data_IF_461467441887
#
_entry.id   IF_461467441887
#
_cell.length_a   1.000
_cell.length_b   1.000
_cell.length_c   1.000
_cell.angle_alpha   90.00
_cell.angle_beta   90.00
_cell.angle_gamma   90.00
#
_symmetry.space_group_name_H-M   'P 1'
#
loop_
_entity.id
_entity.type
_entity.pdbx_description
1 polymer ?
#
# COMPACT_ATOMS: atom_id res chain seq x y z
N UNK A 1 -9.17 14.36 -26.00
CA UNK A 1 -8.45 15.21 -25.10
C UNK A 1 -7.20 14.80 -25.02
N UNK A 2 -5.67 15.59 -24.80
CA UNK A 2 -4.65 15.66 -24.92
C UNK A 2 -4.59 15.12 -23.23
N UNK A 3 -3.90 14.16 -22.89
CA UNK A 3 -3.60 13.39 -21.47
C UNK A 3 -3.38 14.13 -20.59
N UNK A 4 -3.66 14.62 -19.48
CA UNK A 4 -3.36 15.43 -18.48
C UNK A 4 -2.15 14.48 -17.87
N UNK A 5 -1.18 15.87 -17.00
CA UNK A 5 0.13 15.07 -16.12
C UNK A 5 -0.25 15.32 -14.91
N UNK A 6 -0.31 13.86 -14.23
CA UNK A 6 -0.77 13.90 -12.51
C UNK A 6 0.87 13.80 -11.97
N UNK A 7 1.00 14.71 -10.77
CA UNK A 7 1.36 14.61 -10.16
C UNK A 7 1.49 14.16 -8.55
N UNK A 8 1.82 13.89 -7.48
CA UNK A 8 1.90 13.16 -5.98
C UNK A 8 2.31 14.54 -5.68
N UNK A 9 1.25 15.34 -4.92
CA UNK A 9 1.50 16.65 -4.31
C UNK A 9 1.63 16.65 -2.95
N UNK A 10 0.63 15.65 -2.08
CA UNK A 10 0.46 15.10 -0.80
C UNK A 10 0.49 13.45 -0.19
N UNK A 11 1.54 13.23 0.71
CA UNK A 11 1.39 12.15 1.32
C UNK A 11 1.24 12.06 2.81
N UNK A 12 0.37 10.89 3.11
CA UNK A 12 0.12 10.68 4.84
C UNK A 12 0.03 9.39 4.98
N UNK A 13 1.05 8.99 5.95
CA UNK A 13 0.79 7.10 6.39
C UNK A 13 0.92 7.12 8.24
N UNK A 14 0.05 5.64 7.92
CA UNK A 14 0.44 5.20 9.81
C UNK A 14 0.67 3.79 9.00
N UNK A 15 1.76 3.09 9.53
CA UNK A 15 2.19 1.61 9.42
C UNK A 15 2.94 1.58 11.02
N UNK A 16 3.05 0.56 10.90
CA UNK A 16 4.44 -0.43 11.93
C UNK A 16 5.76 0.28 11.98
N UNK A 17 6.28 1.00 11.37
CA UNK A 17 7.38 1.77 11.19
C UNK A 17 7.20 3.16 11.46
N UNK A 18 6.19 3.77 11.53
CA UNK A 18 5.70 5.06 12.26
C UNK A 18 4.22 5.58 11.48
N UNK A 19 3.71 6.44 12.52
CA UNK A 19 1.98 7.11 12.72
C UNK A 19 2.32 8.51 11.82
N UNK A 20 3.09 8.79 11.12
CA UNK A 20 3.51 10.22 10.35
C UNK A 20 4.61 9.57 8.82
N UNK A 21 4.46 10.18 7.70
CA UNK A 21 5.23 9.80 6.51
C UNK A 21 6.55 9.89 7.20
N UNK A 22 7.14 11.32 7.62
CA UNK A 22 8.87 11.71 8.64
C UNK A 22 8.80 9.79 9.27
N UNK A 23 8.50 9.64 10.12
CA UNK A 23 8.46 8.88 11.58
C UNK A 23 9.02 7.57 10.29
N UNK A 24 8.14 7.22 9.93
CA UNK A 24 7.83 6.24 8.91
C UNK A 24 9.02 6.12 7.85
N UNK A 25 9.54 6.90 7.53
CA UNK A 25 10.19 7.14 5.96
C UNK A 25 11.42 6.74 7.09
N UNK A 26 11.77 7.68 7.76
CA UNK A 26 13.36 7.29 8.61
C UNK A 26 13.25 6.12 9.22
N UNK A 27 11.88 5.59 9.52
CA UNK A 27 12.15 3.56 10.49
C UNK A 27 13.01 3.54 8.71
N UNK A 28 12.32 3.18 7.64
CA UNK A 28 12.35 2.70 5.95
C UNK A 28 13.97 2.58 6.14
N UNK A 29 14.08 3.96 6.18
CA UNK A 29 15.71 4.25 5.80
C UNK A 29 16.85 3.77 6.78
N UNK A 30 16.31 3.45 8.51
CA UNK A 30 17.02 3.17 9.16
C UNK A 30 16.79 1.18 9.33
N UNK A 31 16.28 0.87 8.48
CA UNK A 31 15.85 -0.72 8.47
C UNK A 31 15.18 -1.06 9.79
N UNK A 32 14.32 -0.40 10.49
CA UNK A 32 13.59 -0.31 11.71
C UNK A 32 12.33 -1.40 10.96
N UNK A 33 12.20 -2.48 11.89
CA UNK A 33 11.63 -3.49 11.77
C UNK A 33 10.38 -3.57 12.73
N UNK A 34 9.23 -3.21 12.56
CA UNK A 34 7.61 -3.17 12.87
C UNK A 34 7.30 -4.08 13.92
N UNK A 35 7.22 -5.06 13.26
CA UNK A 35 7.38 -6.51 13.80
C UNK A 35 7.45 -6.58 15.22
N UNK A 36 6.01 -7.44 15.41
CA UNK A 36 6.41 -7.73 17.09
C UNK A 36 5.36 -8.89 17.45
N UNK A 37 5.16 -8.81 18.89
CA UNK A 37 4.17 -9.88 19.46
C UNK A 37 2.91 -9.36 19.31
N UNK A 38 1.84 -9.94 19.11
CA UNK A 38 0.88 -9.68 18.43
C UNK A 38 0.09 -9.03 20.20
N UNK A 39 -0.57 -8.21 20.03
CA UNK A 39 -0.98 -6.98 21.16
C UNK A 39 -2.52 -7.32 21.12
N UNK A 40 -2.88 -6.76 20.04
CA UNK A 40 -4.18 -6.62 19.95
C UNK A 40 -5.42 -7.71 20.74
N UNK A 41 -4.89 -8.94 20.57
CA UNK A 41 -5.76 -10.22 21.62
C UNK A 41 -4.53 -10.87 22.15
N UNK A 42 -4.87 -12.04 22.82
CA UNK A 42 -4.19 -13.55 23.40
C UNK A 42 -4.26 -14.30 22.42
N UNK A 43 -2.91 -14.14 21.66
CA UNK A 43 -2.03 -15.23 20.62
C UNK A 43 -1.92 -16.09 21.46
N UNK A 44 -1.84 -16.66 22.48
CA UNK A 44 -0.91 -18.44 23.23
C UNK A 44 -2.02 -19.31 22.68
N UNK A 45 -3.20 -19.12 22.25
CA UNK A 45 -3.68 -20.33 21.52
C UNK A 45 -3.26 -20.86 19.48
N UNK A 46 -2.80 -19.82 19.44
CA UNK A 46 -2.53 -19.71 17.47
C UNK A 46 -1.25 -20.26 17.62
N UNK A 47 -0.98 -20.51 16.16
CA UNK A 47 0.14 -20.56 15.78
C UNK A 47 1.24 -19.87 15.45
N UNK A 48 0.45 -18.35 15.01
CA UNK A 48 0.84 -17.14 15.14
C UNK A 48 1.07 -16.38 15.91
N UNK A 49 2.31 -16.14 16.06
CA UNK A 49 2.18 -14.98 17.56
C UNK A 49 2.71 -13.60 17.27
N UNK A 50 3.35 -13.24 16.24
CA UNK A 50 4.07 -12.00 15.39
C UNK A 50 2.79 -10.98 14.18
N UNK A 51 2.95 -9.94 14.59
CA UNK A 51 1.99 -9.19 13.52
C UNK A 51 2.92 -7.49 13.74
N UNK A 52 2.54 -7.19 12.86
CA UNK A 52 3.23 -5.23 12.14
C UNK A 52 2.25 -4.77 13.02
N UNK A 53 1.73 -4.44 14.04
CA UNK A 53 0.77 -3.27 14.37
C UNK A 53 1.54 -2.09 14.54
N UNK A 54 0.58 -1.25 14.46
CA UNK A 54 0.56 -0.05 14.57
C UNK A 54 0.73 0.70 16.27
N UNK A 55 1.82 1.01 16.62
CA UNK A 55 2.32 1.35 17.91
C UNK A 55 1.92 2.89 18.43
N UNK A 56 1.48 2.90 19.46
CA UNK A 56 1.46 4.87 20.09
C UNK A 56 0.55 5.28 19.04
N UNK A 57 -0.57 4.87 18.82
CA UNK A 57 -1.69 5.33 18.08
C UNK A 57 -2.45 6.24 18.85
N UNK A 58 -2.63 7.42 18.28
CA UNK A 58 -3.56 8.30 19.41
C UNK A 58 -4.46 9.52 18.70
N UNK A 59 -5.70 8.36 17.90
CA UNK A 59 -6.23 9.30 16.89
C UNK A 59 -7.41 10.24 17.78
N UNK A 60 -7.22 10.11 19.13
CA UNK A 60 -7.68 11.66 20.37
C UNK A 60 -7.09 12.71 19.78
N UNK A 61 -6.00 13.00 19.66
CA UNK A 61 -5.27 14.01 19.45
C UNK A 61 -6.00 14.77 18.29
N UNK A 62 -7.01 14.44 17.03
CA UNK A 62 -7.66 14.85 16.16
C UNK A 62 -8.49 14.46 16.07
N UNK A 63 -9.97 13.46 16.76
CA UNK A 63 -10.84 13.13 16.80
C UNK A 63 -11.55 13.20 18.18
N UNK A 64 -12.59 13.66 18.40
CA UNK A 64 -13.29 13.49 19.75
C UNK A 64 -13.37 12.44 19.96
N UNK A 65 -14.01 11.85 21.28
CA UNK A 65 -14.12 10.08 22.12
C UNK A 65 -15.39 10.05 21.15
N UNK A 66 -16.96 11.20 20.67
CA UNK A 66 -17.85 10.23 19.97
C UNK A 66 -17.75 10.37 18.15
N UNK A 67 -16.90 10.96 17.84
CA UNK A 67 -16.50 10.97 16.55
C UNK A 67 -15.69 9.37 16.41
N UNK A 68 -14.49 8.95 17.50
CA UNK A 68 -13.61 7.50 17.37
C UNK A 68 -14.67 6.53 17.83
N UNK A 69 -15.97 6.74 18.32
CA UNK A 69 -16.58 5.39 18.59
C UNK A 69 -17.48 4.73 17.65
N UNK A 70 -17.41 5.74 16.78
CA UNK A 70 -18.24 5.36 15.27
C UNK A 70 -17.43 4.94 14.10
N UNK A 71 -16.36 5.21 14.49
CA UNK A 71 -15.28 4.48 13.73
C UNK A 71 -14.38 3.59 13.83
N UNK A 72 -14.75 2.31 12.92
CA UNK A 72 -13.56 1.03 12.90
C UNK A 72 -12.03 1.58 12.88
N UNK A 73 -11.22 0.57 13.34
CA UNK A 73 -9.87 1.19 13.64
C UNK A 73 -9.41 1.38 12.05
N UNK A 74 -9.69 0.24 11.11
CA UNK A 74 -8.88 0.60 9.34
C UNK A 74 -9.59 2.37 9.14
N UNK A 75 -11.07 2.49 9.95
CA UNK A 75 -11.13 3.97 9.34
C UNK A 75 -10.37 5.03 10.30
N UNK A 76 -10.30 4.56 10.80
CA UNK A 76 -9.76 5.61 12.02
C UNK A 76 -8.01 5.48 11.74
N UNK A 77 -7.21 4.84 10.88
CA UNK A 77 -5.68 4.57 10.19
C UNK A 77 -6.05 5.34 8.45
N UNK A 78 -6.99 5.41 8.09
CA UNK A 78 -7.19 6.35 6.83
C UNK A 78 -7.73 7.75 7.28
N UNK A 79 -8.26 7.96 8.38
CA UNK A 79 -8.63 9.67 8.48
C UNK A 79 -7.25 9.92 8.90
N UNK A 80 -6.82 9.75 9.75
CA UNK A 80 -5.35 9.99 10.00
C UNK A 80 -4.41 10.35 9.02
N UNK A 81 -4.40 9.37 7.98
CA UNK A 81 -3.50 9.58 6.76
C UNK A 81 -3.84 10.72 5.94
N UNK A 82 -5.48 10.50 5.81
CA UNK A 82 -5.78 11.60 4.96
C UNK A 82 -5.54 13.12 5.54
N UNK A 83 -5.77 13.46 6.68
CA UNK A 83 -5.22 14.28 7.60
C UNK A 83 -4.28 14.90 7.51
N UNK A 84 -2.81 14.04 7.39
CA UNK A 84 -1.57 14.87 6.89
C UNK A 84 -1.66 14.51 5.83
N UNK A 85 -2.18 14.03 4.76
CA UNK A 85 -1.52 14.34 3.02
C UNK A 85 -2.45 15.28 2.42
N UNK A 86 -3.76 15.69 3.31
CA UNK A 86 -4.59 16.93 3.18
C UNK A 86 -3.58 17.99 3.15
N UNK A 87 -3.24 18.20 4.88
CA UNK A 87 -2.50 19.07 5.34
C UNK A 87 -1.20 19.27 4.63
N UNK A 88 0.07 18.24 3.97
CA UNK A 88 1.28 17.85 3.74
C UNK A 88 0.91 18.98 2.07
N UNK A 89 0.09 18.03 1.34
CA UNK A 89 -0.71 18.97 -0.19
C UNK A 89 -1.17 20.47 0.20
N UNK A 90 -1.65 20.93 0.88
CA UNK A 90 -2.09 21.91 1.06
C UNK A 90 -3.61 23.08 0.03
N UNK A 91 -4.13 21.64 -0.07
CA UNK A 91 -4.75 21.66 -1.29
C UNK A 91 -6.26 22.06 -1.14
N UNK A 92 -6.47 22.07 0.02
CA UNK A 92 -8.08 22.45 0.81
C UNK A 92 -8.52 24.30 0.10
N UNK A 93 -9.57 24.20 -0.28
CA UNK A 93 -10.21 25.38 -0.60
C UNK A 93 -9.89 25.67 -2.17
N UNK A 94 -8.91 25.01 -2.75
CA UNK A 94 -8.06 25.66 -4.03
C UNK A 94 -8.82 25.03 -5.64
N UNK A 95 -9.89 24.52 -5.15
CA UNK A 95 -10.72 23.61 -6.10
C UNK A 95 -12.24 23.55 -5.57
N UNK A 96 -13.15 23.62 -6.63
CA UNK A 96 -14.76 23.37 -6.26
C UNK A 96 -14.76 21.71 -5.66
N UNK A 97 -15.55 21.66 -4.84
CA UNK A 97 -15.30 20.30 -4.27
C UNK A 97 -15.87 19.04 -5.07
N UNK A 98 -16.75 19.48 -6.44
CA UNK A 98 -16.98 18.48 -7.02
C UNK A 98 -15.33 18.02 -7.87
N UNK A 99 -14.69 18.79 -8.07
CA UNK A 99 -13.33 18.50 -8.79
C UNK A 99 -12.38 17.59 -8.09
N UNK A 100 -12.80 17.24 -6.94
CA UNK A 100 -11.82 16.74 -5.99
C UNK A 100 -12.85 15.04 -5.28
N UNK A 101 -11.99 13.74 -5.87
CA UNK A 101 -12.65 12.68 -5.31
C UNK A 101 -12.14 11.74 -4.16
N UNK A 102 -12.66 10.75 -3.94
CA UNK A 102 -12.05 10.23 -2.97
C UNK A 102 -11.96 8.15 -3.19
N UNK A 103 -10.89 7.60 -3.36
CA UNK A 103 -10.54 6.00 -3.66
C UNK A 103 -9.89 5.60 -3.25
N UNK A 104 -10.48 5.21 -1.63
CA UNK A 104 -9.52 4.54 -1.07
C UNK A 104 -10.18 3.15 -0.52
N UNK A 105 -8.79 2.28 -0.87
CA UNK A 105 -9.10 0.71 -0.92
C UNK A 105 -9.71 -0.04 0.75
N UNK A 106 -10.06 -0.81 1.11
CA UNK A 106 -9.74 -1.52 2.27
C UNK A 106 -10.25 -3.55 1.86
N UNK A 107 -9.10 -4.22 2.12
CA UNK A 107 -9.79 -5.52 2.10
C UNK A 107 -10.33 -6.37 2.62
N UNK A 108 -10.57 -5.87 3.99
CA UNK A 108 -11.87 -6.88 4.62
C UNK A 108 -12.62 -5.91 5.64
N UNK A 109 -12.31 -4.26 5.45
CA UNK A 109 -13.03 -3.73 6.52
C UNK A 109 -13.13 -3.73 7.54
N UNK A 110 -13.76 -3.70 8.55
CA UNK A 110 -14.02 -4.10 9.87
C UNK A 110 -14.29 -5.03 10.44
N UNK A 111 -13.59 -5.92 10.14
CA UNK A 111 -13.12 -7.83 10.55
C UNK A 111 -13.44 -7.09 12.13
N UNK A 112 -13.09 -6.73 13.34
CA UNK A 112 -12.66 -6.83 15.03
C UNK A 112 -13.98 -6.52 14.66
N UNK A 113 -14.78 -5.39 14.52
CA UNK A 113 -15.89 -4.83 14.95
C UNK A 113 -16.82 -5.84 14.43
N UNK A 114 -17.21 -6.71 13.33
CA UNK A 114 -18.25 -7.80 13.62
C UNK A 114 -17.79 -8.81 14.61
N UNK A 115 -16.85 -9.33 14.59
CA UNK A 115 -16.00 -9.86 15.74
C UNK A 115 -16.62 -10.08 16.92
N UNK A 116 -16.52 -8.57 17.63
CA UNK A 116 -17.20 -7.43 18.68
C UNK A 116 -18.50 -7.85 18.61
N UNK A 117 -19.07 -7.41 17.85
CA UNK A 117 -20.65 -6.79 17.70
C UNK A 117 -21.83 -8.42 17.65
N UNK A 118 -20.83 -9.40 16.81
CA UNK A 118 -21.01 -10.79 16.85
C UNK A 118 -21.39 -11.48 18.13
N UNK A 119 -20.67 -11.27 18.78
CA UNK A 119 -20.24 -11.61 20.44
C UNK A 119 -20.87 -11.22 21.08
N UNK A 120 -20.94 -9.73 21.12
CA UNK A 120 -22.31 -9.36 21.94
C UNK A 120 -23.89 -9.39 21.68
N UNK A 121 -23.87 -9.76 20.05
CA UNK A 121 -25.45 -10.41 19.49
C UNK A 121 -25.61 -11.72 20.88
N UNK A 122 -25.08 -12.23 20.25
CA UNK A 122 -24.80 -13.92 21.11
C UNK A 122 -25.07 -13.73 22.45
N UNK A 123 -24.25 -12.67 23.72
CA UNK A 123 -24.35 -12.73 24.83
C UNK A 123 -25.95 -11.90 25.32
N UNK A 124 -26.57 -10.89 24.50
CA UNK A 124 -27.12 -9.88 24.65
C UNK A 124 -28.35 -9.97 23.70
N UNK A 125 -28.45 -10.61 22.75
CA UNK A 125 -29.30 -10.66 21.84
C UNK A 125 -29.15 -9.62 20.33
N UNK A 126 -29.61 -10.45 19.31
CA UNK A 126 -28.76 -9.38 18.28
C UNK A 126 -29.20 -7.72 17.73
N UNK A 127 -30.34 -7.72 18.09
CA UNK A 127 -31.23 -6.71 18.62
C UNK A 127 -30.52 -5.54 19.30
N UNK A 128 -29.71 -6.27 20.41
CA UNK A 128 -28.33 -4.91 21.03
C UNK A 128 -27.23 -4.52 20.46
N UNK A 129 -26.58 -5.19 19.41
CA UNK A 129 -25.51 -4.24 18.08
C UNK A 129 -25.76 -3.11 18.06
N UNK A 130 -24.65 -2.48 18.11
CA UNK A 130 -24.84 -1.16 17.76
C UNK A 130 -25.10 -0.54 16.66
N UNK A 131 -26.19 0.68 16.85
CA UNK A 131 -26.42 1.29 16.09
C UNK A 131 -25.60 1.33 14.41
N UNK A 132 -24.41 1.74 14.95
CA UNK A 132 -23.31 1.86 13.77
C UNK A 132 -22.80 0.39 13.37
N UNK A 133 -22.87 -0.39 13.59
CA UNK A 133 -22.48 -1.95 13.43
C UNK A 133 -22.05 -1.71 11.91
N UNK A 134 -23.04 -1.30 10.76
CA UNK A 134 -23.18 -1.82 9.89
C UNK A 134 -22.13 -0.74 8.96
N UNK A 135 -22.18 0.70 9.37
CA UNK A 135 -20.78 1.64 8.91
C UNK A 135 -19.80 1.43 9.35
N UNK A 136 -19.59 0.62 10.91
CA UNK A 136 -18.36 0.39 11.04
C UNK A 136 -17.75 -0.94 10.65
N UNK A 137 -18.95 -1.41 9.74
CA UNK A 137 -17.92 -2.75 9.13
C UNK A 137 -17.80 -3.23 7.74
N UNK A 138 -18.40 -1.97 6.81
CA UNK A 138 -18.35 -2.04 5.86
C UNK A 138 -17.17 -1.26 5.39
N UNK A 139 -16.58 -1.53 4.06
CA UNK A 139 -15.15 -1.39 3.41
C UNK A 139 -14.79 -0.07 3.08
N UNK A 140 -15.66 0.54 2.26
CA UNK A 140 -16.10 2.05 1.95
C UNK A 140 -16.43 3.11 2.83
N UNK A 141 -16.39 2.60 4.23
CA UNK A 141 -16.69 4.06 5.07
C UNK A 141 -15.09 4.46 5.12
N UNK A 142 -14.35 4.36 5.26
CA UNK A 142 -12.74 4.58 5.40
C UNK A 142 -13.15 6.48 4.18
N UNK A 143 -13.47 5.71 2.77
CA UNK A 143 -13.20 6.47 1.23
C UNK A 143 -14.74 7.71 1.93
N UNK A 144 -15.71 7.15 2.57
CA UNK A 144 -17.00 8.06 3.07
C UNK A 144 -16.51 9.06 3.94
N UNK A 145 -16.51 8.49 5.00
CA UNK A 145 -15.62 9.59 6.12
C UNK A 145 -14.95 10.29 5.77
N UNK A 146 -13.86 10.14 4.79
CA UNK A 146 -12.56 10.92 4.19
C UNK A 146 -13.54 12.22 3.72
N UNK A 147 -14.71 11.60 2.53
CA UNK A 147 -15.36 12.66 1.32
C UNK A 147 -15.99 14.09 2.36
N UNK A 148 -16.97 12.92 3.53
CA UNK A 148 -17.79 14.00 4.34
C UNK A 148 -16.66 15.02 5.39
N UNK A 149 -15.40 14.54 5.82
CA UNK A 149 -14.61 15.57 6.67
C UNK A 149 -13.88 16.80 6.34
N UNK A 150 -13.51 16.26 4.48
CA UNK A 150 -13.05 17.44 3.92
C UNK A 150 -13.75 18.09 2.89
N UNK A 151 -15.00 17.64 2.96
CA UNK A 151 -16.48 17.77 1.92
C UNK A 151 -15.99 17.57 0.29
N UNK A 152 -15.68 16.32 0.16
CA UNK A 152 -14.82 16.42 -1.39
C UNK A 152 -15.98 15.68 -1.72
N UNK A 153 -16.86 16.06 -3.03
CA UNK A 153 -18.34 15.76 -3.59
C UNK A 153 -17.95 15.11 -4.95
N UNK A 154 -16.65 14.84 -5.24
CA UNK A 154 -16.16 14.10 -6.87
C UNK A 154 -16.42 13.05 -6.54
N UNK A 155 -16.24 11.85 -7.73
CA UNK A 155 -16.53 10.62 -6.78
C UNK A 155 -16.11 9.92 -5.80
N UNK A 156 -16.32 8.69 -5.32
CA UNK A 156 -16.22 8.37 -3.84
C UNK A 156 -16.51 6.84 -3.82
N UNK A 157 -15.50 6.34 -4.15
CA UNK A 157 -15.17 4.89 -3.95
C UNK A 157 -14.27 3.73 -3.47
N UNK A 158 -14.86 2.56 -3.08
CA UNK A 158 -13.65 1.66 -2.14
C UNK A 158 -13.54 0.49 -3.57
N UNK A 159 -12.80 0.33 -4.07
CA UNK A 159 -12.19 -0.85 -5.02
C UNK A 159 -11.75 -1.96 -4.02
N UNK A 160 -12.25 -3.53 -3.97
CA UNK A 160 -11.95 -4.47 -3.12
C UNK A 160 -11.19 -4.77 -4.24
N UNK A 161 -9.65 -5.38 -3.77
CA UNK A 161 -8.76 -6.28 -4.85
C UNK A 161 -7.88 -7.02 -4.09
N UNK A 162 -8.63 -7.32 -3.10
CA UNK A 162 -7.18 -7.42 -1.66
C UNK A 162 -6.07 -7.20 -1.54
N UNK A 163 -5.24 -7.61 -1.95
CA UNK A 163 -3.75 -6.88 -1.34
C UNK A 163 -3.34 -5.90 -2.47
N UNK A 164 -4.20 -6.05 -3.48
CA UNK A 164 -3.61 -5.05 -5.03
C UNK A 164 -4.44 -3.81 -4.48
N UNK A 165 -5.40 -3.78 -3.81
CA UNK A 165 -6.21 -2.79 -3.65
C UNK A 165 -5.67 -0.73 -3.43
N UNK A 166 -4.75 -0.88 -2.32
CA UNK A 166 -4.54 -0.06 -2.57
C UNK A 166 -3.67 1.09 -3.86
N UNK A 167 -3.09 0.11 -4.38
CA UNK A 167 -2.26 -0.20 -6.00
C UNK A 167 -3.45 0.33 -6.72
N UNK A 168 -4.34 -0.53 -6.99
CA UNK A 168 -5.47 -0.36 -7.97
C UNK A 168 -6.37 1.29 -7.31
N UNK A 169 -6.52 1.50 -6.15
CA UNK A 169 -7.21 3.15 -5.91
C UNK A 169 -6.36 3.87 -6.28
N UNK A 170 -5.34 3.75 -6.25
CA UNK A 170 -3.83 5.13 -6.86
C UNK A 170 -3.89 4.95 -8.47
N UNK A 171 -4.33 3.51 -9.31
CA UNK A 171 -4.32 3.48 -10.87
C UNK A 171 -5.10 4.30 -10.90
N UNK A 172 -6.68 3.46 -10.36
CA UNK A 172 -7.91 4.37 -11.21
C UNK A 172 -7.60 6.15 -10.88
N UNK A 173 -7.63 6.57 -9.69
CA UNK A 173 -7.21 7.94 -9.39
C UNK A 173 -6.33 8.67 -10.17
N UNK A 174 -5.35 8.05 -10.97
CA UNK A 174 -4.48 8.32 -11.33
C UNK A 174 -5.23 8.71 -12.97
N UNK A 175 -6.06 7.35 -13.55
CA UNK A 175 -6.55 7.53 -14.96
C UNK A 175 -7.65 8.73 -14.87
N UNK A 176 -8.69 8.78 -13.77
CA UNK A 176 -9.55 9.94 -13.44
C UNK A 176 -8.84 11.10 -13.82
N UNK A 177 -8.02 11.63 -12.69
CA UNK A 177 -6.91 13.08 -13.37
C UNK A 177 -6.69 13.25 -14.34
N UNK A 178 -5.91 12.22 -15.17
CA UNK A 178 -4.62 12.21 -15.96
C UNK A 178 -6.49 12.35 -17.58
N UNK A 179 -7.38 11.68 -17.14
CA UNK A 179 -8.54 12.06 -18.18
C UNK A 179 -9.66 13.05 -18.13
N UNK A 180 -9.19 13.99 -17.21
CA UNK A 180 -10.02 14.83 -17.12
C UNK A 180 -11.36 14.96 -16.39
N UNK A 181 -11.38 14.16 -15.61
CA UNK A 181 -13.05 13.96 -14.76
C UNK A 181 -12.57 14.52 -13.57
N UNK A 182 -11.47 14.61 -12.60
CA UNK A 182 -11.57 15.48 -11.78
C UNK A 182 -10.06 15.81 -11.78
N UNK A 183 -9.77 16.82 -11.37
CA UNK A 183 -9.06 18.07 -11.16
C UNK A 183 -7.68 17.16 -10.15
N UNK A 184 -8.28 16.57 -9.10
CA UNK A 184 -8.00 16.19 -8.13
C UNK A 184 -8.23 14.68 -7.64
N UNK A 185 -7.35 13.64 -6.81
CA UNK A 185 -8.12 13.19 -6.21
C UNK A 185 -7.34 12.41 -4.88
N UNK A 186 -8.16 12.29 -3.98
CA UNK A 186 -7.28 11.55 -2.51
C UNK A 186 -7.41 10.49 -2.85
N UNK A 187 -6.46 9.48 -2.85
CA UNK A 187 -6.53 7.91 -3.14
C UNK A 187 -5.24 7.13 -2.34
N UNK A 188 -5.34 5.73 -2.06
CA UNK A 188 -4.82 4.71 -1.28
C UNK A 188 -5.89 3.94 -0.59
N UNK A 189 -5.21 2.96 0.46
CA UNK A 189 -5.52 1.90 1.42
C UNK A 189 -5.32 1.81 2.59
N UNK A 190 -5.84 0.93 2.99
CA UNK A 190 -5.98 1.20 4.70
C UNK A 190 -6.52 -0.39 5.13
N UNK A 191 -5.98 -0.89 6.34
CA UNK A 191 -6.68 -2.12 6.72
C UNK A 191 -6.15 -2.33 8.27
N UNK A 192 -6.99 -2.67 8.72
CA UNK A 192 -6.80 -2.98 10.57
C UNK A 192 -7.49 -4.89 10.35
N UNK A 193 -6.87 -6.04 10.01
CA UNK A 193 -7.28 -7.11 10.40
C UNK A 193 -6.30 -7.98 11.12
N UNK A 194 -5.93 -7.58 12.47
CA UNK A 194 -4.97 -8.30 13.17
C UNK A 194 -6.05 -8.15 14.38
N UNK A 195 -6.50 -9.29 14.40
CA UNK A 195 -7.54 -9.96 15.23
C UNK A 195 -8.04 -11.31 15.40
N UNK A 196 -8.85 -12.09 15.91
CA UNK A 196 -8.63 -13.29 16.13
C UNK A 196 -9.08 -14.31 14.73
N UNK A 197 -10.34 -13.68 14.29
CA UNK A 197 -10.56 -14.13 12.69
C UNK A 197 -9.57 -13.90 12.04
N UNK A 198 -8.95 -12.72 12.11
CA UNK A 198 -7.87 -12.17 10.62
C UNK A 198 -6.74 -13.19 10.56
N UNK A 199 -6.39 -13.57 12.08
CA UNK A 199 -5.12 -14.20 12.21
C UNK A 199 -5.71 -16.09 12.11
N UNK A 200 -6.52 -16.18 12.77
CA UNK A 200 -7.13 -17.85 12.69
C UNK A 200 -7.36 -17.60 11.38
N UNK A 201 -8.15 -17.23 10.24
CA UNK A 201 -8.21 -17.18 8.99
C UNK A 201 -6.96 -17.59 8.41
N UNK A 202 -6.32 -16.76 8.13
CA UNK A 202 -5.04 -16.45 7.23
C UNK A 202 -3.78 -17.70 7.75
N UNK A 203 -3.87 -18.08 8.94
CA UNK A 203 -3.13 -19.29 9.33
C UNK A 203 -3.84 -20.46 8.96
N UNK A 204 -5.53 -20.64 8.96
CA UNK A 204 -5.99 -21.98 8.79
C UNK A 204 -5.60 -22.09 7.30
N UNK A 205 -5.06 -21.28 7.06
CA UNK A 205 -5.03 -21.25 5.46
C UNK A 205 -3.23 -21.52 4.98
N UNK A 206 -2.61 -21.59 6.01
CA UNK A 206 -1.12 -22.02 5.88
C UNK A 206 -0.59 -20.19 5.36
N UNK A 207 -0.81 -19.50 5.10
CA UNK A 207 -0.37 -18.28 4.65
C UNK A 207 0.22 -17.78 5.07
N UNK A 208 0.06 -17.02 6.68
CA UNK A 208 0.88 -16.61 8.18
C UNK A 208 2.61 -17.74 8.30
N UNK A 209 3.26 -17.20 8.41
CA UNK A 209 4.66 -17.26 9.07
C UNK A 209 4.48 -17.19 10.47
N UNK A 210 4.88 -18.67 10.70
CA UNK A 210 4.77 -19.61 12.02
C UNK A 210 5.60 -19.00 12.36
N UNK A 211 7.05 -18.19 12.26
CA UNK A 211 7.85 -17.78 12.82
C UNK A 211 7.92 -17.24 14.65
N UNK A 212 8.65 -17.90 15.23
CA UNK A 212 8.45 -17.16 16.79
C UNK A 212 9.46 -15.87 17.42
N UNK A 213 10.70 -15.50 16.23
CA UNK A 213 11.35 -15.06 16.21
C UNK A 213 11.74 -13.97 15.33
N UNK A 214 11.59 -12.68 15.55
CA UNK A 214 11.00 -11.64 14.61
C UNK A 214 12.00 -11.31 13.66
N UNK A 215 13.27 -11.39 13.90
CA UNK A 215 14.14 -11.87 12.77
C UNK A 215 14.16 -12.66 11.33
N UNK A 216 13.39 -13.91 11.99
CA UNK A 216 12.63 -14.81 10.83
C UNK A 216 10.82 -14.56 10.44
N UNK A 217 10.68 -13.86 10.60
CA UNK A 217 8.81 -13.64 10.46
C UNK A 217 8.81 -13.46 9.04
N UNK A 218 9.08 -12.05 8.76
CA UNK A 218 8.92 -11.54 7.18
C UNK A 218 10.59 -11.68 6.76
N UNK A 219 10.86 -12.44 6.00
CA UNK A 219 12.10 -12.64 5.31
C UNK A 219 11.75 -12.90 3.54
N UNK A 220 11.33 -11.88 2.87
CA UNK A 220 11.21 -11.67 1.19
C UNK A 220 12.27 -12.07 0.82
N UNK A 221 12.20 -13.50 -0.13
CA UNK A 221 13.06 -13.55 -0.78
C UNK A 221 14.62 -14.25 -0.62
N UNK A 222 14.20 -14.69 0.98
CA UNK A 222 15.03 -15.88 1.89
C UNK A 222 14.45 -16.88 1.52
N UNK A 223 15.68 -18.19 1.68
CA UNK A 223 15.32 -19.41 1.32
C UNK A 223 14.55 -20.92 2.28
N UNK A 224 14.30 -19.55 3.23
CA UNK A 224 13.76 -20.19 4.87
C UNK A 224 12.40 -19.52 5.05
N UNK A 225 11.61 -18.48 3.84
CA UNK A 225 10.35 -17.97 3.64
C UNK A 225 9.36 -18.91 3.87
N UNK A 226 8.57 -18.44 5.12
CA UNK A 226 7.27 -19.56 5.42
C UNK A 226 6.11 -18.90 4.95
N UNK A 227 6.04 -17.81 5.02
CA UNK A 227 4.49 -16.98 4.92
C UNK A 227 4.93 -15.58 5.39
N UNK A 228 3.92 -14.73 5.28
CA UNK A 228 3.89 -13.85 5.33
C UNK A 228 3.05 -13.25 7.15
N UNK A 229 3.71 -12.29 7.31
CA UNK A 229 3.15 -11.24 8.48
C UNK A 229 2.00 -10.56 8.51
N UNK A 230 1.16 -10.64 8.79
CA UNK A 230 -0.28 -9.74 8.95
C UNK A 230 0.46 -8.55 9.31
N UNK A 231 0.35 -7.10 8.99
CA UNK A 231 0.35 -5.69 9.42
C UNK A 231 -0.62 -5.03 9.22
N UNK A 232 -0.85 -4.08 9.41
CA UNK A 232 -1.90 -3.06 9.84
C UNK A 232 -1.58 -1.43 9.24
N UNK A 233 -2.46 -0.62 8.89
CA UNK A 233 -2.48 0.76 8.68
C UNK A 233 -3.34 1.08 7.28
N UNK A 234 -2.60 2.44 7.27
CA UNK A 234 -2.91 3.28 5.89
C UNK A 234 -2.30 4.10 4.78
N UNK A 235 -2.14 4.26 3.91
CA UNK A 235 -1.41 5.06 3.14
C UNK A 235 -2.68 5.80 2.35
N UNK A 236 -2.02 6.81 2.25
CA UNK A 236 -2.67 8.25 1.53
C UNK A 236 -2.05 8.90 0.65
N UNK A 237 -2.53 9.22 -0.46
CA UNK A 237 -2.00 10.37 -1.83
C UNK A 237 -2.79 10.89 -2.21
N UNK A 238 -2.12 12.32 -2.55
CA UNK A 238 -3.41 13.48 -3.19
C UNK A 238 -2.20 13.31 -4.67
N UNK A 239 -3.34 12.73 -5.58
CA UNK A 239 -3.01 12.99 -6.90
C UNK A 239 -3.16 14.36 -7.54
N UNK A 240 -3.05 15.08 -8.17
CA UNK A 240 -3.01 16.10 -8.95
C UNK A 240 -2.82 16.31 -10.24
N UNK A 241 -3.78 17.21 -11.25
CA UNK A 241 -3.62 17.73 -12.52
C UNK A 241 -2.49 18.57 -12.03
N UNK A 242 -1.12 18.41 -13.04
CA UNK A 242 0.29 18.89 -13.08
C UNK A 242 0.18 20.83 -13.07
N UNK A 243 -0.42 20.86 -13.95
CA UNK A 243 -0.72 22.50 -13.93
C UNK A 243 -1.78 23.24 -13.16
N UNK A 244 -2.82 22.91 -12.66
CA UNK A 244 -3.21 23.02 -10.94
C UNK A 244 -2.20 23.12 -10.24
N UNK A 245 -1.37 22.23 -9.89
CA UNK A 245 -0.62 21.86 -9.43
C UNK A 245 0.54 23.31 -9.16
N UNK A 246 1.25 23.34 -10.04
CA UNK A 246 2.26 24.47 -10.36
C UNK A 246 1.78 25.92 -10.34
N UNK A 247 0.39 25.66 -10.64
CA UNK A 247 -0.66 27.47 -10.57
C UNK A 247 -0.46 28.27 -9.62
N UNK A 248 -0.88 26.68 -8.40
CA UNK A 248 -0.78 27.23 -6.84
C UNK A 248 0.60 27.06 -6.08
N UNK A 249 1.65 26.55 -6.75
CA UNK A 249 2.97 26.61 -6.19
C UNK A 249 2.84 25.54 -5.52
N UNK A 250 2.06 24.33 -5.54
CA UNK A 250 2.34 23.44 -4.81
C UNK A 250 3.88 22.31 -4.86
N UNK A 251 3.77 21.82 -3.41
CA UNK A 251 5.10 20.68 -3.52
C UNK A 251 4.84 19.64 -4.36
N UNK A 252 5.73 19.34 -5.05
CA UNK A 252 5.83 17.95 -5.89
C UNK A 252 6.32 17.18 -5.83
N UNK A 253 6.49 16.15 -5.41
CA UNK A 253 6.60 14.60 -4.87
C UNK A 253 7.53 13.86 -5.99
N UNK A 254 6.66 14.01 -6.51
CA UNK A 254 7.07 13.09 -8.22
C UNK A 254 5.67 13.10 -9.17
N UNK A 255 5.75 12.42 -10.20
CA UNK A 255 4.79 12.30 -11.16
C UNK A 255 4.80 10.90 -11.54
N UNK A 256 3.07 10.53 -11.06
CA UNK A 256 3.00 9.16 -11.52
C UNK A 256 2.46 9.34 -12.84
N UNK A 257 3.52 8.13 -13.52
CA UNK A 257 3.23 8.06 -15.36
C UNK A 257 2.79 7.09 -15.94
N UNK A 258 2.77 5.64 -14.82
CA UNK A 258 1.63 4.28 -15.92
C UNK A 258 1.49 3.76 -14.67
N UNK A 259 0.33 3.00 -14.70
CA UNK A 259 -0.32 1.98 -14.39
C UNK A 259 -1.37 0.79 -15.15
N UNK A 260 -0.93 -0.83 -14.67
CA UNK A 260 -1.41 -1.61 -14.95
C UNK A 260 -1.69 -2.60 -13.98
N UNK A 261 -2.97 -3.35 -14.28
CA UNK A 261 -4.25 -4.17 -13.59
C UNK A 261 -4.15 -5.09 -14.59
N UNK A 262 -4.46 -6.53 -13.60
CA UNK A 262 -4.96 -7.54 -14.70
C UNK A 262 -5.83 -8.32 -13.70
N UNK A 263 -5.48 -9.77 -14.24
CA UNK A 263 -6.29 -10.74 -13.33
C UNK A 263 -5.70 -12.28 -13.99
N UNK A 264 -5.36 -12.77 -12.68
CA UNK A 264 -4.17 -14.40 -13.22
C UNK A 264 -5.27 -15.26 -14.29
N UNK A 265 -6.63 -15.47 -13.43
CA UNK A 265 -8.17 -16.18 -13.37
C UNK A 265 -6.99 -17.89 -13.25
N UNK A 266 -6.40 -17.55 -12.47
CA UNK A 266 -6.18 -18.91 -12.27
C UNK A 266 -6.25 -19.76 -10.80
N UNK A 267 -6.20 -19.15 -9.54
CA UNK A 267 -6.65 -20.01 -8.67
C UNK A 267 -7.00 -18.71 -7.46
N UNK A 268 -8.39 -19.09 -6.53
CA UNK A 268 -8.23 -18.33 -5.03
C UNK A 268 -7.29 -17.46 -4.76
N UNK A 269 -6.43 -18.13 -4.29
CA UNK A 269 -5.27 -17.97 -3.23
C UNK A 269 -3.55 -17.84 -3.97
N UNK A 270 -3.95 -18.41 -4.84
CA UNK A 270 -2.14 -18.97 -5.42
C UNK A 270 -2.21 -18.23 -7.05
N UNK A 271 -0.87 -17.64 -6.77
CA UNK A 271 -0.54 -17.05 -8.10
C UNK A 271 -0.36 -17.78 -9.36
N UNK A 272 -0.69 -17.72 -10.52
CA UNK A 272 -0.20 -17.99 -11.82
C UNK A 272 1.03 -18.98 -11.65
N UNK A 273 1.36 -20.16 -12.36
CA UNK A 273 2.57 -20.45 -12.48
C UNK A 273 3.68 -19.73 -13.28
N UNK A 274 4.60 -19.38 -13.03
CA UNK A 274 5.88 -18.41 -13.95
C UNK A 274 5.78 -17.22 -13.77
N UNK A 275 4.50 -16.67 -12.84
CA UNK A 275 4.36 -15.34 -12.66
C UNK A 275 4.05 -14.28 -14.20
N UNK A 276 2.92 -15.16 -15.01
CA UNK A 276 2.49 -14.55 -16.04
C UNK A 276 1.26 -13.70 -15.75
N UNK A 277 0.85 -13.54 -14.77
CA UNK A 277 -0.48 -12.50 -14.52
C UNK A 277 0.65 -11.48 -14.02
N UNK A 278 1.77 -11.39 -12.97
CA UNK A 278 2.08 -10.52 -12.46
C UNK A 278 3.08 -10.13 -13.91
N UNK A 279 3.67 -10.34 -14.75
CA UNK A 279 4.27 -10.01 -15.73
C UNK A 279 3.62 -8.85 -16.74
N UNK A 280 2.68 -9.72 -16.98
CA UNK A 280 1.73 -8.79 -17.94
C UNK A 280 1.53 -7.82 -17.10
N UNK A 281 1.16 -7.66 -16.22
CA UNK A 281 0.74 -6.53 -15.50
C UNK A 281 2.19 -5.75 -15.29
N UNK A 282 3.32 -5.89 -15.28
CA UNK A 282 4.17 -4.50 -15.35
C UNK A 282 4.09 -4.22 -16.57
N UNK A 283 3.93 -4.94 -17.97
CA UNK A 283 4.09 -4.51 -19.44
C UNK A 283 3.36 -3.85 -19.47
N UNK A 284 1.63 -4.14 -18.86
CA UNK A 284 0.57 -3.21 -18.85
C UNK A 284 1.16 -1.66 -18.09
N UNK A 285 1.33 -1.58 -17.09
CA UNK A 285 2.20 -0.47 -16.77
C UNK A 285 3.37 0.58 -17.46
N UNK A 286 4.32 -0.74 -17.68
CA UNK A 286 5.36 0.06 -18.49
C UNK A 286 4.79 0.65 -19.75
N UNK A 287 3.46 -0.06 -20.76
CA UNK A 287 3.02 0.44 -21.90
C UNK A 287 2.36 1.94 -21.72
N UNK A 288 1.73 1.86 -20.70
CA UNK A 288 1.01 3.19 -20.06
C UNK A 288 1.60 4.25 -19.88
N UNK A 289 2.82 3.72 -19.22
CA UNK A 289 4.23 5.19 -18.70
C UNK A 289 4.56 5.40 -19.77
N UNK A 290 4.83 4.56 -21.13
CA UNK A 290 5.21 5.16 -22.23
C UNK A 290 6.74 5.17 -21.87
N UNK A 291 7.13 4.08 -20.90
CA UNK A 291 8.46 3.70 -20.80
C UNK A 291 9.13 2.12 -21.03
N UNK A 292 10.19 1.87 -20.91
CA UNK A 292 10.50 0.67 -21.40
C UNK A 292 11.04 -0.09 -19.84
N UNK A 293 11.50 -1.18 -19.76
CA UNK A 293 11.91 -2.09 -18.61
C UNK A 293 13.14 -1.37 -18.32
N UNK A 294 14.20 -0.60 -19.34
CA UNK A 294 15.50 -0.44 -19.25
C UNK A 294 15.48 0.95 -18.26
N UNK A 295 14.45 1.66 -18.32
CA UNK A 295 14.40 2.96 -17.29
C UNK A 295 13.96 2.83 -16.21
N UNK A 296 13.54 1.52 -15.79
CA UNK A 296 13.13 1.73 -14.26
C UNK A 296 14.24 1.07 -13.56
N UNK A 297 15.02 1.85 -12.35
CA UNK A 297 16.12 2.54 -11.82
C UNK A 297 15.71 1.72 -10.28
N UNK A 298 14.23 0.86 -9.94
CA UNK A 298 13.84 0.33 -8.55
C UNK A 298 12.37 -0.17 -8.66
N UNK A 299 12.27 -1.35 -8.16
CA UNK A 299 11.46 -2.18 -8.11
C UNK A 299 11.24 -2.75 -6.50
N UNK A 300 10.06 -1.74 -5.71
CA UNK A 300 9.46 -1.72 -4.62
C UNK A 300 8.14 -3.29 -5.38
N UNK A 301 8.80 -4.25 -4.51
CA UNK A 301 8.35 -5.22 -5.08
C UNK A 301 6.52 -6.06 -3.85
N UNK A 302 5.93 -6.74 -4.59
CA UNK A 302 5.15 -7.51 -3.40
C UNK A 302 6.39 -8.19 -2.13
N UNK A 303 6.65 -9.35 -2.83
CA UNK A 303 7.63 -9.34 -2.30
C UNK A 303 7.04 -9.99 -0.27
N UNK A 304 6.28 -11.11 -0.35
CA UNK A 304 5.10 -11.51 0.90
C UNK A 304 6.19 -12.29 1.73
N UNK A 305 7.22 -13.05 1.20
CA UNK A 305 7.67 -13.95 2.33
C UNK A 305 7.24 -15.30 1.95
N UNK A 306 5.96 -15.53 1.07
CA UNK A 306 5.61 -16.80 0.73
C UNK A 306 6.39 -17.42 -0.37
N UNK A 307 6.37 -18.33 -0.75
CA UNK A 307 7.21 -19.43 -1.05
C UNK A 307 6.44 -18.74 -2.82
N UNK A 308 5.47 -19.57 -2.71
CA UNK A 308 5.03 -19.01 -3.95
C UNK A 308 4.93 -17.57 -4.81
N UNK A 309 4.65 -16.92 -4.04
CA UNK A 309 4.19 -15.34 -4.86
C UNK A 309 6.08 -14.69 -5.03
N UNK A 310 7.02 -14.82 -4.11
CA UNK A 310 8.45 -14.39 -4.31
C UNK A 310 8.96 -14.97 -5.19
N UNK A 311 9.12 -16.56 -5.45
CA UNK A 311 9.02 -17.10 -7.17
C UNK A 311 8.42 -16.71 -8.17
N UNK A 312 7.16 -16.62 -8.44
CA UNK A 312 6.31 -16.20 -9.20
C UNK A 312 6.87 -14.77 -10.08
N UNK A 313 7.00 -13.36 -8.61
CA UNK A 313 7.53 -12.30 -8.76
C UNK A 313 9.30 -12.53 -9.26
N UNK A 314 9.82 -12.87 -9.24
CA UNK A 314 11.29 -13.17 -9.39
C UNK A 314 11.03 -13.46 -11.00
N UNK A 315 10.30 -14.55 -11.18
CA UNK A 315 10.36 -15.36 -12.63
C UNK A 315 9.66 -13.97 -13.55
N UNK A 316 8.54 -13.28 -13.48
CA UNK A 316 7.81 -11.96 -13.69
C UNK A 316 8.85 -11.16 -14.31
N UNK A 317 9.59 -10.54 -13.37
CA UNK A 317 10.72 -9.63 -13.74
C UNK A 317 11.72 -9.99 -14.43
N UNK A 318 12.03 -11.06 -14.40
CA UNK A 318 13.16 -12.10 -15.04
C UNK A 318 12.68 -11.76 -16.63
N UNK A 319 11.25 -12.60 -16.82
CA UNK A 319 10.63 -12.28 -18.07
C UNK A 319 10.53 -10.49 -18.28
N UNK A 320 10.06 -10.08 -17.75
CA UNK A 320 9.90 -8.39 -18.11
C UNK A 320 10.99 -7.45 -18.40
N UNK A 321 12.00 -8.01 -17.82
CA UNK A 321 13.37 -7.22 -17.74
C UNK A 321 14.52 -7.63 -18.19
N UNK A 322 14.49 -8.59 -18.80
CA UNK A 322 15.54 -9.60 -19.40
C UNK A 322 16.44 -9.66 -18.83
N UNK A 323 17.84 -9.22 -19.68
CA UNK A 323 19.24 -8.80 -19.08
C UNK A 323 19.13 -8.28 -18.05
N UNK A 324 18.23 -7.26 -18.02
CA UNK A 324 18.14 -6.32 -16.88
C UNK A 324 17.74 -6.60 -15.56
N UNK A 325 16.92 -7.54 -15.56
CA UNK A 325 16.63 -8.25 -14.03
C UNK A 325 17.84 -7.95 -13.38
N UNK A 326 18.76 -8.85 -13.63
CA UNK A 326 19.86 -8.80 -12.79
C UNK A 326 20.62 -7.70 -12.05
N UNK A 327 20.71 -6.34 -12.77
CA UNK A 327 20.78 -5.00 -12.16
C UNK A 327 20.00 -3.88 -11.95
N UNK A 328 18.82 -4.41 -11.94
CA UNK A 328 17.45 -3.72 -11.31
C UNK A 328 17.22 -4.23 -9.72
N UNK A 329 17.79 -3.11 -8.83
CA UNK A 329 17.25 -3.66 -7.84
C UNK A 329 16.07 -3.60 -7.10
N UNK A 330 15.58 -4.51 -6.14
CA UNK A 330 14.46 -5.03 -6.06
C UNK A 330 14.13 -4.90 -4.32
N UNK A 331 13.18 -4.16 -3.61
CA UNK A 331 13.54 -4.61 -2.28
C UNK A 331 11.71 -4.93 -2.00
N UNK A 332 11.74 -5.54 -0.87
CA UNK A 332 10.72 -5.74 0.04
C UNK A 332 10.41 -4.67 1.30
N UNK A 333 9.98 -3.97 1.40
CA UNK A 333 9.55 -2.99 2.85
C UNK A 333 8.52 -3.81 3.77
N UNK A 334 7.68 -5.13 3.03
CA UNK A 334 7.22 -5.73 4.12
C UNK A 334 8.24 -6.84 5.27
N UNK A 335 9.28 -6.92 4.66
CA UNK A 335 10.35 -7.00 5.92
C UNK A 335 10.49 -6.51 7.02
N UNK A 336 9.80 -5.04 7.23
CA UNK A 336 10.05 -3.82 8.28
C UNK A 336 8.61 -3.71 8.67
N UNK A 337 7.85 -3.31 7.89
CA UNK A 337 5.91 -3.25 8.08
C UNK A 337 5.02 -4.57 8.42
N UNK A 338 5.56 -5.98 7.53
CA UNK A 338 4.51 -6.69 7.60
C UNK A 338 3.52 -6.58 5.98
N UNK A 339 3.31 -7.32 5.96
CA UNK A 339 2.12 -7.47 5.06
C UNK A 339 0.36 -6.60 5.37
N UNK A 340 0.56 -5.43 5.03
CA UNK A 340 -0.81 -4.73 5.15
C UNK A 340 -2.18 -4.57 4.41
N UNK A 341 -2.08 -6.21 3.87
CA UNK A 341 -3.44 -6.13 2.82
C UNK A 341 -3.46 -4.96 1.93
N UNK A 342 -5.10 -4.89 1.97
CA UNK A 342 -5.80 -3.70 1.38
C UNK A 342 -4.63 -2.49 1.24
N UNK A 343 -4.08 -2.09 2.23
CA UNK A 343 -3.02 -1.08 2.29
C UNK A 343 -2.03 -1.03 1.66
N UNK A 344 -1.21 -2.07 1.74
CA UNK A 344 0.42 -2.34 1.34
C UNK A 344 0.32 -1.65 0.54
N UNK A 345 -0.24 -2.17 -0.72
CA UNK A 345 0.34 -1.20 -2.17
C UNK A 345 0.25 0.57 -1.84
N UNK A 346 -0.01 1.18 -1.52
CA UNK A 346 -0.45 2.76 -0.97
C UNK A 346 0.62 3.20 0.18
N UNK A 347 1.49 2.59 1.17
CA UNK A 347 2.12 2.62 2.02
C UNK A 347 3.51 2.28 1.12
N UNK A 348 3.42 1.33 -0.06
CA UNK A 348 4.76 0.87 -0.75
C UNK A 348 4.96 2.20 -1.97
N UNK A 349 4.11 2.73 -2.65
CA UNK A 349 3.74 3.69 -3.32
C UNK A 349 4.01 4.92 -2.79
N UNK A 350 3.85 5.18 -1.57
CA UNK A 350 4.68 6.19 -0.57
C UNK A 350 5.59 6.07 -0.55
N UNK A 351 6.45 5.03 0.01
CA UNK A 351 7.74 4.75 -0.20
C UNK A 351 8.66 5.02 -1.25
N UNK A 352 7.93 4.25 -2.70
CA UNK A 352 8.25 4.50 -3.93
C UNK A 352 8.09 5.86 -4.27
N UNK A 353 7.78 6.76 -4.08
CA UNK A 353 8.17 8.57 -4.02
C UNK A 353 9.02 8.95 -3.13
N UNK A 354 8.82 8.28 -2.03
CA UNK A 354 10.36 8.99 -1.10
C UNK A 354 11.50 8.14 -1.81
N UNK A 355 11.61 7.35 -2.33
CA UNK A 355 13.04 7.07 -2.92
C UNK A 355 13.26 7.61 -4.28
N UNK A 356 12.12 7.82 -4.95
CA UNK A 356 12.41 8.98 -5.76
C UNK A 356 12.76 10.09 -5.59
N UNK A 357 12.08 11.24 -4.53
CA UNK A 357 12.39 12.17 -3.66
C UNK A 357 13.88 12.24 -3.19
N UNK A 358 14.02 11.40 -2.47
CA UNK A 358 15.16 11.28 -1.57
C UNK A 358 16.74 10.51 -2.39
N UNK A 359 16.39 10.15 -3.54
CA UNK A 359 17.28 9.06 -3.93
C UNK A 359 18.44 7.54 -3.08
N UNK A 360 17.01 6.79 -2.38
CA UNK A 360 17.71 5.82 -1.64
C UNK A 360 16.51 4.81 -1.83
N UNK A 361 17.48 3.64 -2.00
CA UNK A 361 16.71 2.13 -2.43
C UNK A 361 16.02 2.05 -0.88
N UNK A 362 15.23 1.32 0.11
CA UNK A 362 15.44 0.48 0.81
C UNK A 362 15.78 -0.82 0.84
N UNK A 363 15.95 -1.36 2.12
CA UNK A 363 16.70 -2.86 2.25
C UNK A 363 15.96 -3.87 2.01
N UNK A 364 15.64 -4.65 1.86
CA UNK A 364 15.21 -6.09 2.34
C UNK A 364 15.85 -6.82 3.17
N UNK A 365 14.93 -6.60 4.94
CA UNK A 365 15.36 -6.76 6.36
C UNK A 365 15.27 -8.41 6.32
N UNK A 366 16.23 -8.86 7.35
CA UNK A 366 16.35 -10.21 7.81
C UNK A 366 16.93 -10.92 6.81
N UNK A 367 17.10 -10.52 5.72
CA UNK A 367 17.62 -11.72 4.87
C UNK A 367 18.66 -12.83 5.04
N UNK A 368 19.27 -13.81 5.02
CA UNK A 368 19.82 -14.84 5.89
C UNK A 368 20.47 -15.83 5.01
N UNK A 369 19.63 -16.56 4.57
CA UNK A 369 19.90 -17.60 3.57
C UNK A 369 19.35 -17.24 2.20
N UNK A 370 20.19 -17.49 1.40
CA UNK A 370 20.17 -17.30 -0.30
C UNK A 370 19.41 -18.99 -0.63
N UNK A 371 18.31 -17.84 -1.28
CA UNK A 371 17.77 -19.29 -2.69
C UNK A 371 18.50 -19.21 -3.81
N UNK A 372 18.99 -20.21 -4.58
CA UNK A 372 19.31 -20.57 -5.68
C UNK A 372 18.55 -19.84 -6.84
N UNK A 373 17.18 -20.33 -6.07
CA UNK A 373 16.07 -20.25 -7.65
C UNK A 373 15.60 -18.71 -7.56
N UNK A 374 16.44 -17.58 -6.57
CA UNK A 374 16.15 -16.64 -6.11
C UNK A 374 17.36 -15.70 -6.67
N UNK A 375 18.07 -15.30 -7.82
CA UNK A 375 19.22 -14.82 -7.95
C UNK A 375 19.23 -13.60 -8.73
N UNK A 376 18.21 -12.71 -7.87
CA UNK A 376 18.42 -11.15 -8.38
C UNK A 376 18.80 -10.30 -7.06
N UNK A 377 19.00 -8.88 -7.37
CA UNK A 377 19.51 -8.04 -6.49
C UNK A 377 18.54 -7.59 -5.26
N UNK A 378 18.58 -8.57 -4.12
CA UNK A 378 17.06 -8.16 -3.43
C UNK A 378 17.14 -7.12 -2.63
N UNK A 379 17.98 -6.27 -2.59
CA UNK A 379 18.57 -4.92 -1.21
C UNK A 379 19.32 -5.63 -0.04
N UNK A 380 19.69 -6.60 0.41
CA UNK A 380 19.90 -7.29 0.92
C UNK A 380 19.99 -6.58 2.19
N UNK A 381 19.37 -6.54 3.65
CA UNK A 381 19.39 -5.97 4.96
C UNK A 381 20.55 -4.25 4.96
N UNK A 382 20.25 -3.80 3.80
CA UNK A 382 20.76 -2.34 3.90
C UNK A 382 20.46 -1.60 2.41
N UNK A 383 19.55 -0.78 2.79
CA UNK A 383 18.92 0.47 2.06
C UNK A 383 20.57 1.21 1.11
N UNK A 384 20.44 1.76 -0.25
CA UNK A 384 21.25 2.42 -0.70
C UNK A 384 21.56 3.62 -1.19
N UNK A 385 22.05 4.43 -1.51
CA UNK A 385 21.62 5.87 -2.04
C UNK A 385 21.97 5.51 -3.48
N UNK A 386 21.10 5.99 -4.50
CA UNK A 386 21.26 6.09 -5.76
C UNK A 386 20.30 7.39 -6.51
N UNK A 387 21.07 7.63 -7.55
CA UNK A 387 19.80 8.49 -8.03
C UNK A 387 19.04 7.53 -8.65
N UNK A 388 17.87 7.81 -8.95
CA UNK A 388 16.72 6.92 -9.33
C UNK A 388 15.76 8.15 -10.14
N UNK A 389 15.49 8.18 -11.16
CA UNK A 389 14.24 8.66 -12.16
C UNK A 389 13.02 8.07 -12.30
N UNK A 390 13.14 6.44 -11.88
CA UNK A 390 11.91 5.92 -12.36
C UNK A 390 11.62 4.58 -11.56
N UNK A 391 10.58 4.38 -10.92
CA UNK A 391 10.30 3.37 -9.49
C UNK A 391 9.11 2.85 -10.20
N UNK A 392 8.83 1.55 -10.38
CA UNK A 392 8.07 0.61 -10.15
C UNK A 392 7.32 -0.32 -8.51
N UNK A 393 6.19 -0.14 -8.61
CA UNK A 393 5.84 -0.73 -7.28
C UNK A 393 4.84 -1.38 -7.56
N UNK A 394 4.78 -2.92 -7.57
CA UNK A 394 4.09 -4.47 -7.99
C UNK A 394 3.26 -4.38 -6.39
N UNK A 395 1.69 -5.22 -6.44
CA UNK A 395 0.62 -5.73 -6.25
C UNK A 395 0.44 -6.53 -6.47
N UNK A 396 0.30 -7.84 -5.85
CA UNK A 396 -0.06 -8.86 -6.54
C UNK A 396 -1.10 -9.60 -5.08
N UNK A 397 -2.49 -9.74 -5.51
CA UNK A 397 -3.52 -9.94 -4.04
C UNK A 397 -4.33 -11.44 -4.68
N UNK A 398 -4.83 -12.33 -3.20
CA UNK A 398 -5.86 -13.54 -3.79
C UNK A 398 -7.10 -12.62 -4.34
N UNK A 399 -7.48 -13.59 -5.56
CA UNK A 399 -8.55 -13.77 -6.25
C UNK A 399 -7.53 -13.48 -7.59
N UNK A 400 -6.35 -12.95 -7.91
CA UNK A 400 -5.23 -13.12 -9.04
C UNK A 400 -5.27 -11.33 -9.39
N UNK A 401 -6.04 -10.68 -8.59
CA UNK A 401 -5.69 -9.21 -8.72
C UNK A 401 -3.64 -8.67 -8.77
N UNK A 402 -3.54 -8.12 -9.92
CA UNK A 402 -2.37 -7.72 -9.97
C UNK A 402 -2.53 -6.07 -9.98
N UNK A 403 -1.51 -5.57 -9.46
CA UNK A 403 -1.86 -3.99 -9.95
C UNK A 403 -0.23 -3.37 -9.97
N UNK A 404 0.26 -2.51 -10.85
CA UNK A 404 1.63 -2.17 -10.87
C UNK A 404 1.28 -0.39 -10.87
N UNK A 405 2.65 0.00 -10.22
CA UNK A 405 2.37 1.37 -10.44
C UNK A 405 3.87 1.87 -10.98
N UNK A 406 4.09 2.83 -12.11
CA UNK A 406 5.14 3.76 -12.29
C UNK A 406 5.31 5.08 -11.75
N UNK A 407 6.14 5.22 -11.21
CA UNK A 407 6.33 6.82 -10.31
C UNK A 407 7.58 7.13 -11.08
N UNK A 408 8.05 8.43 -11.56
CA UNK A 408 8.65 9.35 -12.31
C UNK A 408 8.99 10.57 -11.45
N UNK A 409 10.65 10.48 -11.43
CA UNK A 409 10.86 11.61 -10.28
C UNK A 409 10.46 13.29 -11.32
N UNK A 410 10.04 14.13 -10.22
CA UNK A 410 9.70 15.90 -10.73
C UNK A 410 11.27 15.95 -10.73
N UNK A 411 11.28 16.70 -12.15
CA UNK A 411 12.82 17.64 -11.88
C UNK A 411 12.46 19.34 -11.56
N UNK A 412 11.23 19.49 -11.44
CA UNK A 412 10.84 20.85 -11.50
C UNK A 412 10.69 21.53 -12.92
N UNK A 413 10.13 22.68 -13.42
CA UNK A 413 9.64 23.14 -14.61
C UNK A 413 10.87 22.77 -15.72
N UNK A 414 10.15 21.54 -16.51
CA UNK A 414 10.25 21.15 -17.76
C UNK A 414 12.01 21.99 -18.13
N UNK A 415 13.17 21.65 -17.90
CA UNK A 415 14.64 22.08 -19.11
C UNK A 415 13.96 21.57 -20.32
N UNK A 416 13.15 22.08 -20.99
CA UNK A 416 13.19 22.21 -22.37
C UNK A 416 14.59 21.25 -23.09
N UNK A 417 14.50 20.02 -23.26
CA UNK A 417 16.01 19.61 -24.40
C UNK A 417 15.20 20.97 -25.53
N UNK A 418 16.24 21.64 -25.34
CA UNK A 418 17.82 22.31 -26.59
C UNK A 418 18.16 21.38 -26.80
N UNK A 419 18.33 20.37 -27.52
CA UNK A 419 19.12 19.91 -28.43
C UNK A 419 18.66 19.35 -29.67
#
# INVERSE_FOLDING_TARGET
MEKRRVVVTGVGTVNPTGNTVEESWKGIREGKVGIGEITAFDSSAFSVHLAGEVKDFHPEKLFDKRELKHMARFTQFAMIAAEEAMLDSGISGTLPPEEMGVIVSSGIGGLKTIEEEHTKGERKGFERVSPFFIPMSISNMAAGEIAIRHKLKGLCICPVTACAGGSNAIGDAFHRVRDGYETAMLCGGTEAAISELGIGGFATMKALSPATEVSRASIPFDKERSGFVMGEGAGILILEEREHALKRGAKIYAEIVGYGANCDAYHITSPAPGGEGAAACMELALKDAGVTAAEIDYINAHGTSTHLNDLGETAAVKHVFQERAYSVPISSTKSMTGHLLGAAGAVEAIFSVLALRDGFIPGTMNYQVKDEELDLDYVPNKGREKELRYTMSNSLGFGGHNACLVFKKYLGKDILCQS
#
